data_IF_613279421645
#
_entry.id   IF_613279421645
#
_cell.length_a   1.000
_cell.length_b   1.000
_cell.length_c   1.000
_cell.angle_alpha   90.00
_cell.angle_beta   90.00
_cell.angle_gamma   90.00
#
_symmetry.space_group_name_H-M   'P 1'
#
loop_
_entity.id
_entity.type
_entity.pdbx_description
1 polymer ?
#
# COMPACT_ATOMS: atom_id res chain seq x y z
N UNK A 1 1.50 -16.20 1.43
CA UNK A 1 0.79 -15.78 1.83
C UNK A 1 0.94 -14.12 2.39
N UNK A 2 0.10 -13.64 2.30
CA UNK A 2 0.17 -12.05 2.50
C UNK A 2 -0.96 -11.55 3.30
N UNK A 3 -0.52 -11.45 4.35
CA UNK A 3 -1.87 -10.70 5.64
C UNK A 3 -2.05 -9.16 5.13
N UNK A 4 -3.16 -9.09 5.39
CA UNK A 4 -3.52 -7.09 5.52
C UNK A 4 -3.54 -6.96 7.19
N UNK A 5 -3.63 -5.66 7.13
CA UNK A 5 -3.58 -4.87 8.59
C UNK A 5 -4.46 -5.17 9.73
N UNK A 6 -5.82 -6.19 8.69
CA UNK A 6 -7.45 -6.33 8.98
C UNK A 6 -8.22 -5.56 8.14
N UNK A 7 -9.73 -6.03 8.37
CA UNK A 7 -10.53 -5.56 8.25
C UNK A 7 -10.92 -4.15 7.30
N UNK A 8 -10.14 -3.33 8.46
CA UNK A 8 -10.46 -2.21 8.67
C UNK A 8 -9.18 -1.00 9.51
N UNK A 9 -9.22 -0.11 9.81
CA UNK A 9 -8.00 0.52 9.88
C UNK A 9 -8.33 1.87 10.56
N UNK A 10 -8.67 2.43 11.81
CA UNK A 10 -9.20 3.73 12.16
C UNK A 10 -7.78 5.20 11.82
N UNK A 11 -8.29 6.24 10.83
CA UNK A 11 -7.14 7.76 11.10
C UNK A 11 -7.98 8.40 11.05
N UNK A 12 -7.34 9.25 12.30
CA UNK A 12 -7.93 10.44 13.09
C UNK A 12 -7.44 11.94 11.81
N UNK A 13 -8.54 12.70 11.44
CA UNK A 13 -8.42 14.09 10.73
C UNK A 13 -7.25 14.47 10.84
N UNK A 14 -6.18 14.93 10.45
CA UNK A 14 -4.63 15.86 10.92
C UNK A 14 -3.87 14.77 11.10
N UNK A 15 -4.08 13.64 11.64
CA UNK A 15 -3.09 12.39 12.35
C UNK A 15 -2.40 11.93 11.09
N UNK A 16 -1.76 10.92 11.14
CA UNK A 16 -1.48 9.36 10.44
C UNK A 16 -1.69 8.77 10.85
N UNK A 17 -1.59 7.52 9.62
CA UNK A 17 -2.10 5.96 9.96
C UNK A 17 -0.69 5.42 9.75
N UNK A 18 -0.93 3.99 9.44
CA UNK A 18 0.27 2.90 9.21
C UNK A 18 -0.78 1.83 8.66
N UNK A 19 -0.54 1.65 7.47
CA UNK A 19 -1.11 0.59 6.92
C UNK A 19 0.35 -0.49 6.70
N UNK A 20 -0.23 -1.43 7.77
CA UNK A 20 0.61 -2.89 7.60
C UNK A 20 0.53 -4.07 7.38
N UNK A 21 1.32 -4.38 5.92
CA UNK A 21 1.11 -5.76 5.61
C UNK A 21 2.44 -6.28 5.62
N UNK A 22 1.95 -7.83 5.52
CA UNK A 22 3.16 -9.19 6.10
C UNK A 22 2.95 -10.01 5.30
N UNK A 23 4.12 -10.51 4.37
CA UNK A 23 3.92 -11.46 2.93
C UNK A 23 5.30 -12.16 3.39
N UNK A 24 5.14 -13.76 2.69
CA UNK A 24 6.14 -14.62 2.47
C UNK A 24 6.56 -14.62 1.08
N UNK A 25 7.89 -15.20 0.67
CA UNK A 25 8.46 -15.34 -0.81
C UNK A 25 8.88 -14.08 -1.03
N UNK A 26 9.53 -13.28 -0.12
CA UNK A 26 10.05 -12.01 -0.82
C UNK A 26 11.23 -12.40 -1.64
N UNK A 27 11.91 -13.15 -1.82
CA UNK A 27 12.60 -13.55 -3.30
C UNK A 27 12.25 -13.44 -4.26
N UNK A 28 11.04 -14.24 -4.31
CA UNK A 28 10.45 -13.80 -5.77
C UNK A 28 9.60 -12.84 -6.37
N UNK A 29 9.23 -11.73 -5.47
CA UNK A 29 9.02 -10.38 -5.49
C UNK A 29 9.59 -9.67 -6.56
N UNK A 30 8.93 -9.72 -7.86
CA UNK A 30 9.19 -8.13 -9.18
C UNK A 30 8.87 -7.28 -8.08
N UNK A 31 7.45 -6.61 -8.18
CA UNK A 31 7.36 -5.72 -8.30
C UNK A 31 6.17 -5.29 -7.22
N UNK A 32 5.79 -4.51 -6.64
CA UNK A 32 4.94 -4.23 -5.52
C UNK A 32 4.47 -2.98 -5.46
N UNK A 33 2.69 -2.86 -5.38
CA UNK A 33 1.74 -2.02 -5.26
C UNK A 33 0.57 -1.53 -4.58
N UNK A 34 0.92 -0.12 -3.63
CA UNK A 34 0.28 0.35 -2.50
C UNK A 34 -1.08 1.27 -3.03
N UNK A 35 -2.02 0.64 -3.21
CA UNK A 35 -3.18 1.71 -3.70
C UNK A 35 -4.28 1.96 -3.04
N UNK A 36 -5.36 2.08 -4.04
CA UNK A 36 -7.25 2.00 -3.81
C UNK A 36 -8.08 0.86 -4.32
N UNK A 37 -8.33 0.48 -4.12
CA UNK A 37 -9.19 -0.79 -4.25
C UNK A 37 -10.82 -0.23 -4.48
N UNK A 38 -11.49 -0.59 -5.73
CA UNK A 38 -12.50 0.04 -6.21
C UNK A 38 -13.42 -1.21 -6.75
N UNK A 39 -14.55 -1.57 -6.42
CA UNK A 39 -15.33 -2.31 -7.52
C UNK A 39 -14.66 -3.60 -7.92
N UNK A 40 -13.99 -4.47 -7.11
CA UNK A 40 -13.51 -5.55 -6.63
C UNK A 40 -12.64 -5.48 -7.77
N UNK A 41 -11.43 -4.31 -8.24
CA UNK A 41 -10.71 -4.17 -9.10
C UNK A 41 -9.40 -3.02 -8.27
N UNK A 42 -8.03 -3.17 -8.66
CA UNK A 42 -7.08 -1.82 -8.36
C UNK A 42 -7.20 -0.55 -8.81
N UNK A 43 -7.91 0.58 -8.64
CA UNK A 43 -8.62 1.43 -9.22
C UNK A 43 -7.26 2.57 -9.11
N UNK A 44 -5.61 2.70 -8.56
CA UNK A 44 -5.12 3.54 -8.44
C UNK A 44 -3.65 3.07 -8.01
N UNK A 45 -2.46 2.65 -8.37
CA UNK A 45 -1.25 2.41 -7.58
C UNK A 45 -1.12 4.04 -7.14
N UNK A 46 -0.52 3.94 -5.93
CA UNK A 46 -0.43 5.41 -5.15
C UNK A 46 1.33 4.95 -4.94
N UNK A 47 2.04 3.77 -4.77
CA UNK A 47 3.24 3.68 -4.46
C UNK A 47 3.52 2.75 -5.02
N UNK A 48 4.58 2.31 -6.27
CA UNK A 48 4.97 1.66 -6.95
C UNK A 48 6.60 0.91 -6.19
N UNK A 49 6.88 -0.31 -5.93
CA UNK A 49 8.23 -0.40 -4.79
C UNK A 49 8.69 -2.00 -6.02
N UNK A 50 9.76 -1.18 -6.63
CA UNK A 50 10.29 -2.36 -7.73
C UNK A 50 11.53 -3.08 -6.99
N UNK A 51 11.57 -4.83 -7.18
CA UNK A 51 12.56 -5.15 -6.46
C UNK A 51 13.64 -5.92 -7.89
N UNK A 52 14.93 -5.48 -6.93
CA UNK A 52 15.79 -6.23 -8.38
C UNK A 52 16.72 -7.06 -7.74
N UNK A 53 17.44 -7.97 -8.46
CA UNK A 53 18.31 -9.18 -8.31
C UNK A 53 19.44 -9.07 -7.51
N UNK A 54 19.83 -8.24 -7.20
CA UNK A 54 21.06 -7.51 -5.99
C UNK A 54 20.28 -7.85 -4.65
N UNK A 55 18.69 -7.40 -4.58
CA UNK A 55 18.05 -7.11 -3.34
C UNK A 55 17.63 -6.20 -3.04
N UNK A 56 18.07 -5.11 -4.00
CA UNK A 56 17.82 -3.74 -3.78
C UNK A 56 16.61 -3.27 -4.26
N UNK A 57 15.80 -2.55 -3.09
CA UNK A 57 14.62 -2.02 -3.74
C UNK A 57 14.52 -0.51 -4.16
N UNK A 58 14.03 0.05 -5.40
CA UNK A 58 13.55 1.51 -5.89
C UNK A 58 12.07 1.37 -5.19
N UNK A 59 11.47 2.85 -4.88
CA UNK A 59 10.59 3.47 -4.44
C UNK A 59 9.85 4.42 -5.24
N UNK A 60 8.84 3.92 -6.19
CA UNK A 60 8.36 5.42 -6.93
C UNK A 60 6.77 5.84 -6.28
N UNK A 61 6.67 7.07 -6.22
CA UNK A 61 5.67 8.00 -6.05
C UNK A 61 5.23 7.90 -7.20
N UNK A 62 3.93 7.05 -7.93
CA UNK A 62 2.83 7.63 -8.70
C UNK A 62 2.23 9.28 -9.06
N UNK A 63 2.75 10.23 -10.23
CA UNK A 63 2.25 11.08 -10.31
C UNK A 63 1.40 11.56 -11.25
N UNK A 64 0.27 10.52 -11.21
CA UNK A 64 -0.59 10.71 -12.39
C UNK A 64 -2.11 11.50 -11.32
N UNK A 65 -2.72 12.48 -12.23
CA UNK A 65 -3.94 13.25 -11.29
C UNK A 65 -4.99 12.64 -10.24
N UNK A 66 -5.21 11.14 -10.77
CA UNK A 66 -5.92 10.49 -9.49
C UNK A 66 -5.18 10.18 -8.22
N UNK A 67 -3.83 10.40 -7.93
CA UNK A 67 -2.82 10.27 -6.92
C UNK A 67 -2.13 11.18 -6.58
N UNK A 68 -2.49 12.49 -7.08
CA UNK A 68 -1.93 13.76 -6.55
C UNK A 68 -1.87 14.28 -5.19
N UNK A 69 -2.99 13.76 -4.68
CA UNK A 69 -3.55 14.23 -3.45
C UNK A 69 -2.84 13.65 -1.93
N UNK A 70 -2.05 12.44 -2.50
CA UNK A 70 -1.10 11.73 -1.78
C UNK A 70 0.62 12.05 -1.59
N UNK A 71 0.38 13.23 -2.91
CA UNK A 71 2.00 13.29 -2.87
C UNK A 71 2.06 14.98 -1.12
N UNK A 72 3.48 13.77 -0.69
CA UNK A 72 4.31 14.91 0.03
C UNK A 72 3.40 14.07 1.53
N UNK A 73 1.73 13.29 1.34
CA UNK A 73 1.40 12.73 2.41
C UNK A 73 1.85 11.17 2.90
N UNK A 74 2.15 10.17 1.52
CA UNK A 74 2.71 9.09 1.62
C UNK A 74 3.93 8.83 1.29
N UNK A 75 4.44 8.00 3.19
CA UNK A 75 5.53 7.41 3.26
C UNK A 75 6.01 6.30 2.80
N UNK A 76 7.22 5.31 1.96
CA UNK A 76 7.23 3.90 2.15
C UNK A 76 8.24 3.96 3.78
N UNK A 77 7.83 3.15 4.66
CA UNK A 77 8.47 2.44 5.61
C UNK A 77 8.70 0.95 5.92
N UNK A 78 8.25 0.45 4.90
CA UNK A 78 8.76 -1.21 5.06
C UNK A 78 9.89 -1.78 4.70
N UNK A 79 10.40 -3.02 4.62
CA UNK A 79 11.06 -3.91 4.12
C UNK A 79 10.72 -5.16 3.42
N UNK A 80 11.03 -5.20 1.94
CA UNK A 80 10.43 -5.94 1.58
C UNK A 80 11.72 -6.99 1.34
N UNK A 81 12.58 -6.97 2.27
CA UNK A 81 13.55 -8.48 2.11
C UNK A 81 13.66 -9.17 3.73
N UNK A 82 12.31 -8.95 4.78
CA UNK A 82 11.90 -9.40 5.36
C UNK A 82 10.36 -9.49 5.41
N UNK A 83 9.83 -9.70 4.65
CA UNK A 83 8.15 -9.49 4.15
C UNK A 83 7.32 -8.27 4.82
N UNK A 84 8.00 -7.39 4.70
CA UNK A 84 7.36 -6.07 5.55
C UNK A 84 6.67 -5.00 4.46
N UNK A 85 5.62 -4.19 4.58
CA UNK A 85 4.96 -3.16 3.56
C UNK A 85 4.71 -2.46 4.72
N UNK A 86 5.10 -1.41 4.76
CA UNK A 86 4.55 -0.30 5.57
C UNK A 86 4.56 1.02 4.93
N UNK A 87 2.84 1.41 4.86
CA UNK A 87 2.62 2.82 4.36
C UNK A 87 2.29 3.08 5.47
N UNK A 88 2.76 4.67 5.48
CA UNK A 88 2.75 6.41 5.90
C UNK A 88 1.52 6.85 5.76
N UNK A 89 0.38 7.12 5.70
CA UNK A 89 -0.17 8.28 5.56
C UNK A 89 -0.89 9.46 6.19
N UNK A 90 -0.18 10.67 6.18
CA UNK A 90 0.03 11.80 7.03
C UNK A 90 -1.22 12.18 6.67
N UNK A 91 -1.61 13.15 7.82
CA UNK A 91 -2.90 14.28 7.34
C UNK A 91 -4.13 13.44 6.93
N UNK A 92 -4.47 12.86 7.58
CA UNK A 92 -5.69 12.02 7.05
C UNK A 92 -6.93 13.31 6.75
N UNK A 93 -7.84 13.32 6.18
CA UNK A 93 -8.73 13.43 5.49
C UNK A 93 -10.08 12.79 5.32
N UNK A 94 -10.81 13.46 5.19
CA UNK A 94 -12.14 12.36 5.36
C UNK A 94 -12.05 12.06 3.49
N UNK A 95 -11.70 12.74 3.07
CA UNK A 95 -11.24 11.95 1.40
C UNK A 95 -10.64 10.52 1.18
N UNK A 96 -10.14 10.49 2.67
CA UNK A 96 -8.90 9.34 2.54
C UNK A 96 -10.21 7.95 2.79
N UNK A 97 -11.07 8.25 3.50
CA UNK A 97 -12.06 7.53 3.68
C UNK A 97 -11.87 6.29 2.24
N UNK A 98 -11.25 5.16 2.32
CA UNK A 98 -11.13 4.51 1.13
C UNK A 98 -10.98 2.87 1.38
N UNK A 99 -11.20 1.97 0.33
CA UNK A 99 -10.56 0.57 0.56
C UNK A 99 -9.10 0.79 -0.07
N UNK A 100 -8.20 0.26 0.66
CA UNK A 100 -6.34 0.27 0.35
C UNK A 100 -6.42 -1.52 0.18
N UNK A 101 -4.97 -1.40 -0.59
CA UNK A 101 -4.54 -2.47 -1.08
C UNK A 101 -3.61 -3.05 -1.00
N UNK A 102 -2.81 -3.75 -1.00
CA UNK A 102 -1.24 -4.30 -2.07
C UNK A 102 -1.65 -5.29 -2.93
N UNK A 103 -0.97 -4.95 -3.44
CA UNK A 103 -0.70 -5.65 -5.24
C UNK A 103 0.65 -5.93 -5.26
N UNK A 104 0.92 -7.79 -5.05
CA UNK A 104 2.00 -8.22 -5.20
C UNK A 104 2.51 -8.90 -6.52
N UNK A 105 3.52 -8.66 -7.54
CA UNK A 105 3.84 -9.33 -8.24
C UNK A 105 4.77 -10.34 -8.26
N UNK A 106 4.48 -11.91 -8.53
CA UNK A 106 6.16 -12.47 -8.51
C UNK A 106 6.29 -13.04 -9.57
N UNK A 107 8.19 -12.90 -9.73
CA UNK A 107 8.77 -13.65 -10.47
C UNK A 107 8.24 -15.37 -10.89
N UNK A 108 7.88 -15.18 -12.17
CA UNK A 108 7.63 -16.41 -13.11
C UNK A 108 6.32 -16.66 -13.13
N UNK A 109 5.36 -15.59 -11.72
CA UNK A 109 3.89 -15.83 -11.90
C UNK A 109 2.96 -14.30 -12.83
N UNK A 110 2.23 -15.14 -13.97
CA UNK A 110 1.57 -14.53 -14.32
C UNK A 110 0.36 -13.70 -13.62
N UNK A 111 -0.22 -14.36 -12.88
CA UNK A 111 -1.09 -13.58 -11.64
C UNK A 111 -0.30 -13.17 -10.49
N UNK A 112 -1.45 -12.00 -9.68
CA UNK A 112 -0.88 -11.03 -8.66
C UNK A 112 -1.64 -11.69 -7.68
N UNK A 113 -1.18 -11.38 -6.24
CA UNK A 113 -1.42 -12.27 -4.65
C UNK A 113 -2.02 -11.10 -4.68
N UNK A 114 -3.37 -10.57 -5.42
CA UNK A 114 -4.62 -9.58 -4.90
C UNK A 114 -5.32 -10.54 -3.52
N UNK A 115 -5.19 -10.15 -2.11
CA UNK A 115 -5.92 -10.66 -1.22
C UNK A 115 -5.82 -9.92 -0.10
N UNK A 116 -5.69 -8.85 -0.09
CA UNK A 116 -5.24 -7.88 1.34
C UNK A 116 -5.75 -6.21 1.59
N UNK A 117 -7.18 -6.34 0.88
CA UNK A 117 -7.72 -5.16 1.09
C UNK A 117 -8.04 -4.66 2.89
N UNK A 118 -7.86 -3.03 2.43
CA UNK A 118 -8.28 -3.01 3.92
C UNK A 118 -9.03 -1.38 4.16
N UNK A 119 -10.01 -1.51 4.52
CA UNK A 119 -10.65 0.02 4.72
C UNK A 119 -10.50 0.98 5.71
N UNK A 120 -9.82 2.14 5.40
CA UNK A 120 -9.91 3.34 6.23
C UNK A 120 -11.39 3.92 6.72
N UNK A 121 -11.23 3.87 8.57
CA UNK A 121 -12.34 4.89 8.26
C UNK A 121 -12.13 6.14 9.16
N UNK A 122 -12.62 7.06 8.68
CA UNK A 122 -11.72 8.30 9.31
C UNK A 122 -12.56 9.41 10.57
N UNK A 123 -11.94 9.28 11.09
CA UNK A 123 -13.18 9.58 12.51
C UNK A 123 -12.18 11.15 12.36
N UNK A 124 -13.17 12.25 12.81
CA UNK A 124 -12.69 13.60 13.63
C UNK A 124 -11.91 13.34 15.06
N UNK A 125 -11.17 14.10 15.17
CA UNK A 125 -10.48 14.08 16.75
C UNK A 125 -10.90 15.61 17.42
N UNK A 126 -11.75 14.94 18.48
CA UNK A 126 -12.25 15.79 19.15
C UNK A 126 -11.59 16.56 20.42
#
# INVERSE_FOLDING_TARGET
MLSSPGNHIVGYTGRAVNFTWTFSNQTLIDDMHFGTWKKNDFENSIVYISQFENGTSTVDLKQHSAVLEYSGRIRWAGDVSIGLAIFELSGIKSSDERTYALDILYKNDDESELNSQTKLIVKVFN
#
